data_IF_496935776068
#
_entry.id   IF_496935776068
#
_cell.length_a   1.000
_cell.length_b   1.000
_cell.length_c   1.000
_cell.angle_alpha   90.00
_cell.angle_beta   90.00
_cell.angle_gamma   90.00
#
_symmetry.space_group_name_H-M   'P 1'
#
loop_
_entity.id
_entity.type
_entity.pdbx_description
1 polymer ?
#
# COMPACT_ATOMS: atom_id res chain seq x y z
N UNK A 1 -0.02 8.44 -2.62
CA UNK A 1 0.80 7.33 -2.94
C UNK A 1 1.92 7.77 -3.33
N UNK A 2 1.94 8.31 -4.73
CA UNK A 2 2.89 9.31 -5.39
C UNK A 2 4.01 9.86 -4.08
N UNK A 3 3.39 11.03 -3.68
CA UNK A 3 3.72 11.80 -2.76
C UNK A 3 4.65 11.30 -1.25
N UNK A 4 3.87 10.08 -0.98
CA UNK A 4 4.13 9.35 0.33
C UNK A 4 5.35 8.87 -0.06
N UNK A 5 5.73 8.01 -1.31
CA UNK A 5 6.70 7.74 -1.49
C UNK A 5 8.24 7.93 -1.80
N UNK A 6 7.84 9.43 -2.59
CA UNK A 6 8.62 10.07 -3.03
C UNK A 6 9.38 10.82 -2.26
N UNK A 7 8.96 10.99 -0.59
CA UNK A 7 9.51 11.52 0.69
C UNK A 7 10.09 10.50 1.41
N UNK A 8 10.20 9.01 0.96
CA UNK A 8 10.81 8.29 1.26
C UNK A 8 11.62 7.44 0.35
N UNK A 9 12.41 8.69 -0.29
CA UNK A 9 13.91 8.29 -0.88
C UNK A 9 13.51 7.13 -2.11
N UNK A 10 11.80 7.03 -2.39
CA UNK A 10 11.71 5.97 -3.66
C UNK A 10 11.36 6.81 -4.74
N UNK A 11 12.20 6.30 -5.79
CA UNK A 11 11.65 6.90 -7.32
C UNK A 11 10.62 6.25 -7.97
N UNK A 12 9.14 6.99 -8.38
CA UNK A 12 8.24 6.48 -8.70
C UNK A 12 8.27 6.88 -9.94
N UNK A 13 7.96 5.23 -10.71
CA UNK A 13 8.38 5.19 -12.32
C UNK A 13 7.09 4.97 -13.09
N UNK A 14 6.52 5.16 -14.01
CA UNK A 14 5.27 5.06 -14.63
C UNK A 14 5.38 4.30 -15.57
N UNK A 15 6.31 3.20 -15.43
CA UNK A 15 6.27 2.06 -16.45
C UNK A 15 6.94 0.74 -15.80
N UNK A 16 6.11 -0.41 -15.94
CA UNK A 16 7.37 -1.53 -15.15
C UNK A 16 8.38 -1.56 -15.45
N UNK A 17 9.49 -1.44 -14.88
CA UNK A 17 10.86 -1.52 -15.58
C UNK A 17 11.47 -2.88 -14.41
N UNK A 18 12.27 -3.71 -14.80
CA UNK A 18 13.00 -5.09 -14.25
C UNK A 18 13.06 -4.53 -13.45
N UNK A 19 13.49 -3.80 -12.48
CA UNK A 19 13.98 -2.97 -11.53
C UNK A 19 13.62 -1.94 -10.37
N UNK A 20 12.49 -2.71 -10.68
CA UNK A 20 10.95 -1.70 -10.15
C UNK A 20 9.91 -2.30 -9.25
N UNK A 21 9.52 -2.42 -8.29
CA UNK A 21 8.63 -2.76 -7.54
C UNK A 21 7.37 -2.15 -7.80
N UNK A 22 6.30 -3.83 -7.98
CA UNK A 22 5.14 -3.15 -8.32
C UNK A 22 4.44 -3.20 -6.51
N UNK A 23 3.49 -2.42 -6.38
CA UNK A 23 2.39 -2.47 -5.36
C UNK A 23 1.44 -2.14 -5.41
N UNK A 24 0.56 -3.10 -5.20
CA UNK A 24 -1.09 -3.27 -5.36
C UNK A 24 -2.17 -2.94 -3.82
N UNK A 25 -3.08 -2.38 -3.89
CA UNK A 25 -3.67 -1.81 -2.95
C UNK A 25 -4.48 -2.37 -3.32
N UNK A 26 -5.83 -3.60 -2.60
CA UNK A 26 -6.72 -4.03 -2.47
C UNK A 26 -7.68 -3.38 -1.48
N UNK A 27 -8.75 -2.65 -1.23
CA UNK A 27 -9.68 -2.01 -0.31
C UNK A 27 -10.70 -3.19 -0.23
N UNK A 28 -11.45 -3.35 0.98
CA UNK A 28 -12.65 -4.35 1.38
C UNK A 28 -13.46 -3.30 2.46
N UNK A 29 -14.43 -3.21 2.15
CA UNK A 29 -15.31 -2.89 2.99
C UNK A 29 -16.31 -3.71 3.92
N UNK A 30 -16.11 -3.91 4.87
CA UNK A 30 -17.51 -4.75 5.87
C UNK A 30 -18.99 -4.21 5.77
N UNK A 31 -19.97 -5.20 6.01
CA UNK A 31 -21.26 -4.32 6.26
C UNK A 31 -21.33 -3.16 7.30
N UNK A 32 -21.91 -2.47 7.39
CA UNK A 32 -21.74 -1.30 8.63
C UNK A 32 -22.61 -2.18 9.37
N UNK A 33 -21.86 -1.71 11.14
CA UNK A 33 -22.34 -2.44 12.48
C UNK A 33 -22.73 -0.82 13.11
N UNK A 34 -23.85 -0.45 13.33
CA UNK A 34 -24.41 0.13 14.38
C UNK A 34 -23.65 1.60 13.70
N UNK A 35 -23.57 1.90 12.41
CA UNK A 35 -22.99 3.27 12.13
C UNK A 35 -21.73 3.26 12.17
N UNK A 36 -20.78 2.05 12.09
CA UNK A 36 -19.66 2.34 11.67
C UNK A 36 -19.08 1.15 10.61
N UNK A 37 -17.74 1.19 9.69
CA UNK A 37 -17.41 0.13 8.63
C UNK A 37 -16.24 -0.11 9.24
N UNK A 38 -16.12 -1.25 8.78
CA UNK A 38 -14.73 -1.61 9.39
C UNK A 38 -14.35 -1.95 8.05
N UNK A 39 -13.01 -0.82 7.52
CA UNK A 39 -11.94 -0.77 6.03
C UNK A 39 -10.84 -1.65 6.34
N UNK A 40 -10.30 -2.66 5.17
CA UNK A 40 -9.43 -3.39 4.94
C UNK A 40 -8.77 -2.72 3.94
N UNK A 41 -7.29 -2.95 4.03
CA UNK A 41 -6.82 -2.33 2.83
C UNK A 41 -5.49 -3.48 2.75
N UNK A 42 -5.71 -4.45 2.23
CA UNK A 42 -4.45 -5.43 2.03
C UNK A 42 -3.48 -4.59 0.77
N UNK A 43 -1.90 -4.46 0.60
CA UNK A 43 -1.00 -4.48 0.13
C UNK A 43 -0.37 -5.58 -0.63
N UNK A 44 0.02 -5.84 -1.46
CA UNK A 44 0.92 -6.71 -2.22
C UNK A 44 1.94 -5.95 -2.95
N UNK A 45 3.35 -6.26 -2.51
CA UNK A 45 3.99 -6.05 -3.26
C UNK A 45 5.11 -7.28 -4.15
N UNK A 46 5.28 -6.48 -5.25
CA UNK A 46 5.93 -7.62 -5.89
C UNK A 46 7.23 -7.14 -6.45
N UNK A 47 8.20 -7.70 -7.34
CA UNK A 47 9.20 -7.54 -7.86
C UNK A 47 9.16 -7.13 -9.48
N UNK A 48 9.75 -6.53 -9.76
CA UNK A 48 9.37 -6.18 -11.72
C UNK A 48 9.37 -7.39 -12.23
N UNK A 49 9.62 -8.73 -11.63
CA UNK A 49 9.80 -9.78 -12.53
C UNK A 49 8.05 -10.72 -11.82
N UNK A 50 7.50 -10.10 -11.29
CA UNK A 50 6.06 -10.81 -10.71
C UNK A 50 5.96 -11.13 -9.22
N UNK A 51 7.37 -11.46 -8.83
CA UNK A 51 7.84 -12.20 -7.76
C UNK A 51 6.82 -11.55 -6.54
N UNK A 52 6.20 -12.03 -5.69
CA UNK A 52 5.56 -11.43 -4.30
C UNK A 52 6.78 -11.27 -3.37
N UNK A 53 7.43 -10.22 -3.10
CA UNK A 53 7.99 -10.53 -1.62
C UNK A 53 7.24 -9.91 -0.33
N UNK A 54 6.08 -9.89 -0.20
CA UNK A 54 5.28 -9.68 0.98
C UNK A 54 3.98 -9.11 0.65
N UNK A 55 3.47 -9.11 1.92
CA UNK A 55 1.87 -8.01 2.01
C UNK A 55 1.84 -7.16 3.34
N UNK A 56 0.95 -6.33 3.59
CA UNK A 56 0.88 -5.74 4.80
C UNK A 56 -1.09 -5.34 4.65
N UNK A 57 -1.62 -5.94 5.91
CA UNK A 57 -3.07 -5.26 6.19
C UNK A 57 -2.94 -4.49 6.77
N UNK A 58 -3.77 -3.42 6.34
CA UNK A 58 -4.21 -1.96 7.56
C UNK A 58 -5.67 -2.27 7.68
N UNK A 59 -6.17 -2.29 8.55
CA UNK A 59 -7.86 -2.49 9.17
C UNK A 59 -7.65 -1.11 9.99
N UNK A 60 -9.01 -0.16 9.29
CA UNK A 60 -9.61 1.22 10.18
C UNK A 60 -10.73 0.81 10.17
N UNK A 61 -11.66 1.56 11.17
CA UNK A 61 -12.83 0.84 11.77
C UNK A 61 -13.44 2.85 11.66
N UNK A 62 -14.30 3.16 10.77
CA UNK A 62 -14.90 4.57 10.27
C UNK A 62 -16.14 4.58 10.74
N UNK A 63 -16.67 5.95 10.11
CA UNK A 63 -18.29 6.17 9.94
C UNK A 63 -18.60 5.42 8.83
N UNK A 64 -19.61 4.97 8.79
CA UNK A 64 -20.41 4.44 7.50
C UNK A 64 -20.83 5.02 6.77
N UNK A 65 -20.24 5.06 5.05
CA UNK A 65 -20.57 5.98 4.26
C UNK A 65 -19.20 7.10 4.01
N UNK A 66 -18.62 7.07 4.80
CA UNK A 66 -17.12 7.99 5.31
C UNK A 66 -16.42 8.13 3.50
N UNK A 67 -16.48 6.77 2.92
CA UNK A 67 -15.41 6.60 2.34
C UNK A 67 -16.26 6.55 0.57
N UNK A 68 -17.38 6.64 1.02
CA UNK A 68 -18.79 6.74 -0.09
C UNK A 68 -18.52 8.82 -0.77
N UNK A 69 -17.83 8.83 -2.32
CA UNK A 69 -17.60 9.34 -3.03
C UNK A 69 -16.04 10.11 -2.19
N UNK A 70 -15.16 10.04 -1.05
CA UNK A 70 -14.29 10.47 -0.79
C UNK A 70 -13.16 9.89 -0.92
N UNK A 71 -12.97 8.92 -1.80
CA UNK A 71 -12.23 7.67 -2.33
C UNK A 71 -10.76 8.74 -2.22
N UNK A 72 -11.29 9.36 -3.62
CA UNK A 72 -9.53 10.46 -3.79
C UNK A 72 -9.17 11.02 -3.12
N UNK A 73 -9.35 11.98 -2.46
CA UNK A 73 -9.28 12.47 -0.88
C UNK A 73 -8.44 11.72 0.41
N UNK A 74 -8.59 10.55 0.69
CA UNK A 74 -8.55 9.82 1.56
C UNK A 74 -7.39 8.88 1.27
N UNK A 75 -7.67 8.24 -0.41
CA UNK A 75 -6.59 7.29 -0.84
C UNK A 75 -5.22 7.82 -0.53
N UNK A 76 -4.75 9.16 -0.33
CA UNK A 76 -2.93 9.60 -0.37
C UNK A 76 -2.76 9.28 0.98
N UNK A 77 -4.05 9.26 1.89
CA UNK A 77 -3.47 9.78 3.58
C UNK A 77 -3.67 7.71 3.84
N UNK A 78 -4.01 7.40 3.26
CA UNK A 78 -3.85 5.58 3.63
C UNK A 78 -2.71 5.15 3.02
N UNK A 79 -2.54 5.91 1.81
CA UNK A 79 -0.72 4.96 1.09
C UNK A 79 -0.11 5.47 1.78
N UNK A 80 -0.45 6.94 2.59
CA UNK A 80 1.00 7.61 3.23
C UNK A 80 0.80 6.77 4.88
N UNK A 81 -0.13 6.01 5.42
CA UNK A 81 -0.11 4.94 6.62
C UNK A 81 0.54 4.45 6.53
N UNK A 82 0.48 3.82 4.72
CA UNK A 82 1.19 2.09 4.75
C UNK A 82 2.91 2.46 3.85
N UNK A 83 3.20 3.69 3.83
CA UNK A 83 4.50 3.92 3.39
C UNK A 83 5.90 3.19 3.92
N UNK A 84 5.89 3.78 5.04
CA UNK A 84 6.75 3.23 6.10
C UNK A 84 6.97 1.83 6.22
N UNK A 85 5.83 1.13 6.28
CA UNK A 85 5.95 -0.31 6.39
C UNK A 85 6.65 -1.23 4.83
N UNK A 86 5.73 -0.15 3.81
CA UNK A 86 6.06 -1.08 2.40
C UNK A 86 7.77 -0.97 2.33
N UNK A 87 7.97 0.54 2.64
CA UNK A 87 9.36 0.94 2.39
C UNK A 87 10.52 -0.27 3.46
N UNK A 88 10.13 -0.63 4.69
CA UNK A 88 11.02 -1.88 5.23
C UNK A 88 10.78 -3.22 4.68
N UNK A 89 9.56 -3.52 4.05
CA UNK A 89 9.72 -4.62 2.43
C UNK A 89 10.43 -4.86 2.04
N UNK A 90 10.53 -3.68 1.40
CA UNK A 90 11.26 -3.29 -0.01
C UNK A 90 12.71 -3.83 0.49
N UNK A 91 13.25 -2.84 1.49
CA UNK A 91 14.86 -2.82 2.27
C UNK A 91 15.27 -3.85 2.13
N UNK A 92 14.35 -5.27 3.48
CA UNK A 92 14.55 -5.98 3.86
C UNK A 92 14.86 -7.14 2.50
N UNK A 93 13.81 -7.13 1.01
CA UNK A 93 14.21 -7.92 0.56
C UNK A 93 15.29 -8.07 -0.17
N UNK A 94 16.00 -6.22 -0.89
CA UNK A 94 17.56 -5.77 -1.10
C UNK A 94 17.89 -6.25 -0.38
N UNK A 95 17.99 -6.52 0.82
CA UNK A 95 19.10 -6.64 1.71
C UNK A 95 19.34 -8.68 1.34
N UNK A 96 18.24 -8.96 1.70
CA UNK A 96 17.92 -10.54 1.23
C UNK A 96 18.92 -11.23 -0.24
N UNK A 97 18.54 -10.16 -1.21
CA UNK A 97 19.76 -10.41 -2.49
C UNK A 97 21.29 -9.69 -2.52
N UNK A 98 21.88 -9.25 -1.73
CA UNK A 98 22.75 -8.78 -1.34
C UNK A 98 23.73 -9.80 -0.87
N UNK A 99 23.57 -10.43 -0.36
CA UNK A 99 24.06 -11.64 0.63
C UNK A 99 24.54 -13.19 -0.39
N UNK A 100 24.82 -12.60 -1.74
CA UNK A 100 25.71 -13.28 -2.35
C UNK A 100 26.68 -13.17 -2.73
#
# INVERSE_FOLDING_TARGET
>A
MRRALGESQMVLVDRAESDAFQIQGTVELAPPVEGRQRVVIRWVIRRGDGTQIGDLEQANTVRAGSLDGNWERLAPIVALAASDGIADLIARDRNKGGSR
#
